data_IF_004478661480
#
_entry.id   IF_004478661480
#
_cell.length_a   1.000
_cell.length_b   1.000
_cell.length_c   1.000
_cell.angle_alpha   90.00
_cell.angle_beta   90.00
_cell.angle_gamma   90.00
#
_symmetry.space_group_name_H-M   'P 1'
#
loop_
_entity.id
_entity.type
_entity.pdbx_description
1 polymer ?
#
# COMPACT_ATOMS: atom_id res chain seq x y z
N UNK A 1 10.38 -23.28 -3.31
CA UNK A 1 11.71 -23.11 -3.53
C UNK A 1 12.31 -23.41 -2.18
N UNK A 2 12.64 -24.46 -2.46
CA UNK A 2 13.51 -25.60 -0.97
C UNK A 2 14.52 -24.43 -0.68
N UNK A 3 14.74 -23.61 0.08
CA UNK A 3 15.92 -22.98 0.73
C UNK A 3 16.77 -23.72 1.49
N UNK A 4 18.13 -23.97 0.81
CA UNK A 4 19.05 -24.98 0.41
C UNK A 4 19.34 -25.17 2.16
N UNK A 5 18.69 -25.67 2.86
CA UNK A 5 18.88 -25.94 4.30
C UNK A 5 20.59 -26.40 4.73
N UNK A 6 20.54 -27.18 3.73
CA UNK A 6 22.65 -27.75 3.93
C UNK A 6 22.91 -26.56 3.37
N UNK A 7 23.39 -25.90 2.90
CA UNK A 7 23.72 -24.84 2.35
C UNK A 7 24.01 -23.81 3.73
N UNK A 8 22.91 -23.62 4.34
CA UNK A 8 22.77 -22.41 5.46
C UNK A 8 23.32 -23.48 6.76
N UNK A 9 23.22 -24.34 6.79
CA UNK A 9 23.60 -25.42 7.79
C UNK A 9 25.44 -25.48 8.16
N UNK A 10 25.78 -25.19 6.37
CA UNK A 10 27.05 -25.08 6.63
C UNK A 10 27.75 -23.95 6.74
N UNK A 11 27.11 -23.06 5.97
CA UNK A 11 27.39 -21.58 6.83
C UNK A 11 27.52 -21.12 8.31
N UNK A 12 26.61 -21.40 8.96
CA UNK A 12 26.16 -21.28 10.32
C UNK A 12 27.32 -21.94 11.12
N UNK A 13 27.66 -23.29 10.78
CA UNK A 13 28.85 -24.05 11.17
C UNK A 13 30.26 -23.48 10.53
N UNK A 14 30.42 -22.72 9.65
CA UNK A 14 31.54 -22.12 9.61
C UNK A 14 31.71 -20.61 10.27
N UNK A 15 30.59 -20.34 10.68
CA UNK A 15 30.76 -19.08 11.76
C UNK A 15 30.80 -19.66 12.88
N UNK A 16 30.84 -20.36 13.06
CA UNK A 16 31.06 -21.03 14.59
C UNK A 16 30.46 -21.67 15.71
N UNK A 17 28.85 -21.87 15.10
CA UNK A 17 28.09 -22.46 15.61
C UNK A 17 27.83 -24.43 15.51
N UNK A 18 27.70 -24.62 16.57
CA UNK A 18 27.91 -26.29 17.09
C UNK A 18 26.78 -26.98 15.53
N UNK A 19 26.88 -28.31 15.17
CA UNK A 19 26.22 -28.65 14.30
C UNK A 19 25.16 -28.68 14.75
N UNK A 20 24.60 -29.54 15.91
CA UNK A 20 22.63 -29.02 16.13
C UNK A 20 22.16 -28.38 16.07
N UNK A 21 22.87 -27.16 16.55
CA UNK A 21 22.66 -25.44 16.70
C UNK A 21 22.27 -25.14 15.50
N UNK A 22 23.07 -25.08 14.32
CA UNK A 22 23.18 -25.23 13.36
C UNK A 22 22.47 -25.92 11.98
N UNK A 23 22.13 -26.91 12.21
CA UNK A 23 20.77 -27.98 11.84
C UNK A 23 19.48 -27.06 11.98
N UNK A 24 19.28 -26.69 13.29
CA UNK A 24 17.87 -26.14 14.28
C UNK A 24 17.69 -24.79 13.06
N UNK A 25 18.89 -23.96 13.67
CA UNK A 25 18.75 -22.50 13.09
C UNK A 25 18.21 -22.50 11.52
N UNK A 26 19.35 -23.69 10.63
CA UNK A 26 18.82 -23.64 9.15
C UNK A 26 17.70 -24.43 8.55
N UNK A 27 17.02 -25.43 10.11
CA UNK A 27 15.70 -25.65 9.74
C UNK A 27 14.60 -24.77 10.13
N UNK A 28 14.88 -23.66 10.78
CA UNK A 28 13.51 -22.89 10.96
C UNK A 28 13.93 -21.79 10.38
N UNK A 29 15.23 -21.44 9.43
CA UNK A 29 14.89 -20.62 8.17
C UNK A 29 14.27 -21.22 6.97
N UNK A 30 14.71 -22.09 6.72
CA UNK A 30 13.84 -23.09 5.75
C UNK A 30 12.66 -23.18 5.98
N UNK A 31 11.95 -23.25 7.32
CA UNK A 31 10.52 -23.48 7.41
C UNK A 31 10.16 -21.80 7.78
N UNK A 32 10.71 -21.11 7.66
CA UNK A 32 10.43 -19.71 7.67
C UNK A 32 9.50 -19.29 6.55
N UNK A 33 8.22 -19.14 6.14
CA UNK A 33 7.55 -18.83 4.58
C UNK A 33 8.45 -17.41 3.78
N UNK A 34 8.23 -17.82 2.45
CA UNK A 34 9.01 -16.75 2.02
C UNK A 34 7.95 -15.33 2.00
N UNK A 35 7.21 -15.17 3.11
CA UNK A 35 6.32 -14.13 2.87
C UNK A 35 7.35 -13.35 3.70
N UNK A 36 8.45 -12.92 4.31
CA UNK A 36 9.29 -11.83 4.49
C UNK A 36 9.46 -10.74 3.55
N UNK A 37 7.69 -10.02 3.91
CA UNK A 37 8.00 -8.38 3.58
C UNK A 37 9.10 -7.83 4.07
N UNK A 38 10.25 -7.26 3.22
CA UNK A 38 11.38 -6.24 3.81
C UNK A 38 10.52 -4.93 4.03
N UNK A 39 11.73 -4.86 5.05
CA UNK A 39 10.76 -2.62 5.47
C UNK A 39 10.53 -2.18 3.87
N UNK A 40 11.61 -2.34 3.04
CA UNK A 40 11.22 -1.47 1.73
C UNK A 40 9.98 -2.30 0.83
N UNK A 41 9.41 -2.86 1.08
CA UNK A 41 7.83 -3.71 0.60
C UNK A 41 7.44 -3.01 1.01
N UNK A 42 7.42 -3.04 2.72
CA UNK A 42 6.28 -2.33 3.53
C UNK A 42 5.97 -0.50 3.12
N UNK A 43 7.56 -0.10 2.33
CA UNK A 43 7.66 1.70 2.44
C UNK A 43 7.12 1.84 1.07
N UNK A 44 7.45 1.03 0.12
CA UNK A 44 6.49 0.86 -1.40
C UNK A 44 5.17 1.08 -0.77
N UNK A 45 4.18 -0.06 -0.41
CA UNK A 45 3.32 -0.25 -0.04
C UNK A 45 2.12 0.70 0.58
N UNK A 46 3.31 1.24 1.57
CA UNK A 46 2.50 2.85 2.28
C UNK A 46 2.47 3.87 1.09
N UNK A 47 3.75 4.08 0.33
CA UNK A 47 3.76 5.52 -1.09
C UNK A 47 2.84 5.16 -1.66
N UNK A 48 2.63 3.55 -2.11
CA UNK A 48 1.30 3.51 -3.41
C UNK A 48 -0.02 3.90 -2.36
N UNK A 49 -0.34 3.81 -1.53
CA UNK A 49 -1.82 3.98 -0.30
C UNK A 49 -1.98 5.69 -0.23
N UNK A 50 -0.94 6.13 0.31
CA UNK A 50 -0.70 7.65 -0.01
C UNK A 50 -1.09 8.00 -0.92
N UNK A 51 -0.87 7.96 -2.23
CA UNK A 51 -1.30 8.00 -3.88
C UNK A 51 -1.93 8.01 -4.00
N UNK A 52 -2.83 6.81 -3.78
CA UNK A 52 -4.26 6.17 -3.99
C UNK A 52 -5.34 7.38 -3.44
N UNK A 53 -5.11 7.35 -1.86
CA UNK A 53 -5.57 8.34 -1.16
C UNK A 53 -6.18 9.40 -2.05
N UNK A 54 -4.76 10.81 -1.90
CA UNK A 54 -4.38 11.71 -2.48
C UNK A 54 -5.16 11.57 -3.68
N UNK A 55 -4.91 10.78 -4.88
CA UNK A 55 -5.67 10.66 -5.79
C UNK A 55 -7.22 10.65 -5.81
N UNK A 56 -8.16 10.23 -4.68
CA UNK A 56 -9.20 9.75 -4.45
C UNK A 56 -9.79 11.08 -3.51
N UNK A 57 -9.36 11.59 -3.03
CA UNK A 57 -9.38 12.82 -2.38
C UNK A 57 -9.92 13.88 -3.60
N UNK A 58 -8.59 13.94 -4.33
CA UNK A 58 -8.89 14.78 -5.47
C UNK A 58 -9.93 14.68 -6.75
N UNK A 59 -10.12 13.51 -6.98
CA UNK A 59 -11.37 13.57 -7.59
C UNK A 59 -12.93 13.42 -6.80
N UNK A 60 -12.84 13.40 -5.67
CA UNK A 60 -13.89 13.43 -4.72
C UNK A 60 -14.44 14.96 -4.46
N UNK A 61 -13.19 15.86 -4.10
CA UNK A 61 -13.15 17.19 -4.57
C UNK A 61 -13.64 18.06 -5.63
N UNK A 62 -12.90 17.53 -6.86
CA UNK A 62 -13.39 17.83 -8.22
C UNK A 62 -15.01 17.49 -8.50
N UNK A 63 -15.46 16.46 -8.23
CA UNK A 63 -16.97 16.02 -8.32
C UNK A 63 -18.21 16.87 -7.61
N UNK A 64 -17.33 17.17 -6.36
CA UNK A 64 -18.32 18.04 -5.06
C UNK A 64 -18.41 19.26 -5.99
N UNK A 65 -17.35 19.85 -6.24
CA UNK A 65 -16.81 21.60 -6.92
C UNK A 65 -17.96 21.78 -8.03
N UNK A 66 -18.04 20.65 -8.84
CA UNK A 66 -18.58 20.34 -10.42
C UNK A 66 -20.18 20.33 -10.10
N UNK A 67 -20.89 19.50 -8.61
CA UNK A 67 -21.96 19.79 -8.25
C UNK A 67 -22.60 20.43 -7.66
N UNK A 68 -21.63 21.33 -6.98
CA UNK A 68 -21.69 22.70 -6.32
C UNK A 68 -22.11 23.95 -7.26
N UNK A 69 -21.37 23.83 -8.12
CA UNK A 69 -20.90 24.91 -9.23
C UNK A 69 -22.68 24.74 -10.32
N UNK A 70 -22.44 23.53 -10.59
CA UNK A 70 -23.65 23.34 -11.44
C UNK A 70 -25.10 23.68 -10.43
N UNK A 71 -25.24 23.44 -9.64
CA UNK A 71 -26.30 23.30 -8.47
C UNK A 71 -26.80 25.16 -8.23
N UNK A 72 -25.18 25.48 -8.11
CA UNK A 72 -25.59 27.37 -7.61
C UNK A 72 -26.06 27.68 -9.22
N UNK A 73 -25.35 27.88 -10.39
CA UNK A 73 -25.54 27.91 -11.60
C UNK A 73 -27.37 27.95 -12.07
N UNK A 74 -27.70 26.63 -11.91
CA UNK A 74 -29.51 26.55 -12.02
C UNK A 74 -29.77 27.25 -11.11
N UNK A 75 -29.56 27.46 -10.24
CA UNK A 75 -30.39 28.37 -8.97
C UNK A 75 -30.48 30.20 -9.18
N UNK A 76 -29.12 30.09 -9.57
CA UNK A 76 -29.35 31.68 -10.25
C UNK A 76 -30.01 31.92 -11.05
N UNK A 77 -29.96 30.96 -11.84
CA UNK A 77 -30.36 31.13 -13.76
C UNK A 77 -32.27 31.02 -13.26
N UNK A 78 -32.55 30.32 -12.33
CA UNK A 78 -34.21 30.13 -12.33
C UNK A 78 -34.58 31.71 -11.64
N UNK A 79 -34.09 32.35 -10.65
CA UNK A 79 -34.07 33.01 -9.70
C UNK A 79 -34.53 34.68 -10.96
N UNK A 80 -33.28 34.80 -11.66
CA UNK A 80 -33.07 35.99 -12.86
C UNK A 80 -33.99 35.17 -14.10
N UNK A 81 -34.66 34.43 -13.76
CA UNK A 81 -35.48 33.87 -15.29
C UNK A 81 -37.35 34.47 -14.43
N UNK A 82 -37.32 33.95 -13.35
CA UNK A 82 -38.88 34.43 -12.28
C UNK A 82 -38.60 35.75 -12.32
N UNK A 83 -37.52 37.08 -12.14
CA UNK A 83 -37.37 38.22 -11.91
C UNK A 83 -37.90 38.56 -12.90
N UNK A 84 -37.71 38.06 -14.73
CA UNK A 84 -37.58 38.98 -15.83
C UNK A 84 -38.86 38.65 -16.36
N UNK A 85 -39.59 37.77 -15.91
CA UNK A 85 -40.82 37.37 -16.67
C UNK A 85 -42.00 38.00 -15.53
N UNK A 86 -41.65 38.81 -14.71
CA UNK A 86 -42.63 39.71 -13.94
C UNK A 86 -42.79 40.79 -14.13
#
# INVERSE_FOLDING_TARGET
>A
MASDTLSISKDLRAAGFDEQQADALATHIAATPSDLVTKADLALEVARLDHKIEAEIHQLESRLLLRIGTGLAVATGLVLAAVGTA
#
